data_IF_281208594273
#
_entry.id   IF_281208594273
#
_cell.length_a   1.000
_cell.length_b   1.000
_cell.length_c   1.000
_cell.angle_alpha   90.00
_cell.angle_beta   90.00
_cell.angle_gamma   90.00
#
_symmetry.space_group_name_H-M   'P 1'
#
loop_
_entity.id
_entity.type
_entity.pdbx_description
1 polymer ?
#
# COMPACT_ATOMS: atom_id res chain seq x y z
N UNK A 1 11.83 -3.81 9.31
CA UNK A 1 10.48 -4.24 10.35
C UNK A 1 10.30 -3.48 11.41
N UNK A 2 9.17 -2.68 11.59
CA UNK A 2 8.68 -1.75 12.60
C UNK A 2 6.83 -2.54 13.39
N UNK A 3 7.10 -1.92 14.66
CA UNK A 3 5.68 -2.12 15.26
C UNK A 3 4.77 -1.24 14.23
N UNK A 4 3.36 -1.86 13.96
CA UNK A 4 2.04 -1.28 13.37
C UNK A 4 1.29 -0.72 14.06
N UNK A 5 1.55 -0.47 15.62
CA UNK A 5 0.98 -0.42 16.51
C UNK A 5 1.68 0.71 17.48
N UNK A 6 0.45 1.52 18.62
CA UNK A 6 0.75 2.21 19.61
C UNK A 6 1.58 1.10 20.66
N UNK A 7 2.40 0.79 21.27
CA UNK A 7 2.97 0.37 22.19
C UNK A 7 2.70 0.92 23.23
N UNK A 8 2.40 0.28 24.62
CA UNK A 8 2.66 0.68 26.43
C UNK A 8 3.97 0.02 26.58
N UNK A 9 4.14 0.43 27.97
CA UNK A 9 5.51 0.19 28.74
C UNK A 9 6.00 -1.86 28.59
N UNK A 10 3.53 -2.34 28.95
CA UNK A 10 4.13 -4.23 28.69
C UNK A 10 4.59 -4.48 27.81
N UNK A 11 4.26 -4.17 26.50
CA UNK A 11 4.75 -4.44 25.24
C UNK A 11 6.01 -3.59 24.50
N UNK A 12 7.15 -3.28 25.65
CA UNK A 12 7.98 -2.85 25.57
C UNK A 12 9.34 -3.84 24.69
N UNK A 13 9.11 -5.37 25.24
CA UNK A 13 10.17 -6.21 24.19
C UNK A 13 9.65 -6.37 22.81
N UNK A 14 8.61 -6.00 22.46
CA UNK A 14 8.15 -5.88 21.27
C UNK A 14 8.54 -4.65 20.33
N UNK A 15 8.93 -3.40 20.92
CA UNK A 15 9.50 -2.31 20.12
C UNK A 15 10.91 -2.35 19.48
N UNK A 16 10.68 -2.92 18.92
CA UNK A 16 11.99 -3.33 17.41
C UNK A 16 11.52 -2.95 16.42
N UNK A 17 12.42 -1.63 16.03
CA UNK A 17 12.69 -1.05 14.23
C UNK A 17 13.75 -1.74 14.08
N UNK A 18 14.07 -1.81 12.62
CA UNK A 18 14.90 -2.88 12.38
C UNK A 18 15.27 -2.69 11.32
N UNK A 19 16.06 -3.17 10.29
CA UNK A 19 16.83 -3.50 8.67
C UNK A 19 17.34 -5.21 9.18
N UNK A 20 16.62 -5.91 8.23
CA UNK A 20 16.82 -6.95 7.89
C UNK A 20 17.41 -7.58 6.94
N UNK A 21 18.63 -8.27 6.51
CA UNK A 21 18.73 -8.59 5.09
C UNK A 21 17.66 -9.96 4.87
N UNK A 22 17.50 -9.43 3.33
CA UNK A 22 16.50 -10.56 2.54
C UNK A 22 16.53 -11.83 2.90
N UNK A 23 17.94 -12.25 2.72
CA UNK A 23 18.40 -13.18 2.94
C UNK A 23 18.87 -13.75 4.29
N UNK A 24 18.91 -12.88 4.79
CA UNK A 24 18.64 -13.68 6.54
C UNK A 24 18.06 -15.20 6.58
N UNK A 25 18.98 -15.97 7.58
CA UNK A 25 18.80 -17.43 7.86
C UNK A 25 17.48 -17.25 8.72
N UNK A 26 16.16 -18.42 8.78
CA UNK A 26 15.57 -18.33 8.93
C UNK A 26 13.74 -16.83 8.81
N UNK A 27 14.05 -16.50 7.51
CA UNK A 27 12.89 -15.74 6.61
C UNK A 27 12.66 -16.77 5.75
N UNK A 28 10.94 -16.90 6.05
CA UNK A 28 10.79 -17.56 4.89
C UNK A 28 9.54 -16.46 3.93
N UNK A 29 9.41 -16.64 2.87
CA UNK A 29 9.19 -15.64 1.77
C UNK A 29 7.77 -16.64 1.39
N UNK A 30 6.00 -16.03 1.06
CA UNK A 30 5.45 -16.89 0.70
C UNK A 30 4.81 -16.03 -0.13
N UNK A 31 5.41 -16.10 -1.66
CA UNK A 31 4.99 -14.97 -2.66
C UNK A 31 3.42 -15.67 -3.30
N UNK A 32 2.75 -14.60 -3.55
CA UNK A 32 1.38 -14.71 -4.46
C UNK A 32 2.27 -14.74 -5.75
N UNK A 33 1.39 -14.46 -6.91
CA UNK A 33 1.88 -14.32 -8.46
C UNK A 33 2.36 -12.69 -8.32
N UNK A 34 4.40 -13.12 -9.28
CA UNK A 34 4.12 -11.67 -9.17
C UNK A 34 4.77 -11.17 -10.98
N UNK A 35 4.25 -9.96 -11.13
CA UNK A 35 4.76 -9.81 -12.30
C UNK A 35 5.82 -10.06 -13.18
N UNK A 36 6.97 -10.48 -12.15
CA UNK A 36 7.88 -10.94 -13.32
C UNK A 36 7.92 -12.60 -13.93
N UNK A 37 6.81 -13.51 -13.21
CA UNK A 37 6.82 -14.43 -13.09
C UNK A 37 6.26 -15.15 -14.55
N UNK A 38 6.76 -15.73 -15.08
CA UNK A 38 6.79 -15.87 -16.36
C UNK A 38 6.21 -17.46 -16.87
N UNK A 39 5.90 -17.60 -15.47
CA UNK A 39 5.13 -19.57 -15.84
C UNK A 39 3.68 -19.04 -16.32
N UNK A 40 3.66 -19.71 -17.20
CA UNK A 40 2.05 -19.38 -18.16
C UNK A 40 0.91 -20.32 -17.68
N UNK A 41 -0.26 -19.70 -16.93
CA UNK A 41 -1.37 -20.94 -16.45
C UNK A 41 -1.70 -20.93 -17.19
N UNK A 42 -1.90 -21.75 -17.94
CA UNK A 42 -2.66 -22.59 -19.82
C UNK A 42 -3.40 -21.83 -21.07
N UNK A 43 -2.43 -20.65 -21.11
CA UNK A 43 -3.04 -19.99 -21.23
C UNK A 43 -4.07 -19.09 -21.26
N UNK A 44 -5.03 -19.12 -20.48
CA UNK A 44 -6.10 -18.50 -20.55
C UNK A 44 -6.36 -17.43 -20.09
N UNK A 45 -6.96 -16.21 -20.38
CA UNK A 45 -7.03 -14.93 -19.82
C UNK A 45 -7.21 -14.20 -18.29
N UNK A 46 -7.83 -15.34 -17.69
CA UNK A 46 -8.17 -15.15 -16.43
C UNK A 46 -7.02 -14.85 -15.72
N UNK A 47 -6.00 -15.19 -16.04
CA UNK A 47 -4.49 -14.87 -15.16
C UNK A 47 -3.77 -13.41 -16.16
N UNK A 48 -4.02 -12.61 -16.79
CA UNK A 48 -3.61 -11.89 -18.09
C UNK A 48 -3.42 -10.75 -16.96
N UNK A 49 -4.24 -10.19 -15.95
CA UNK A 49 -4.78 -9.73 -15.07
C UNK A 49 -3.83 -9.28 -14.10
N UNK A 50 -3.19 -10.75 -13.91
CA UNK A 50 -1.80 -10.79 -12.76
C UNK A 50 -0.88 -10.92 -13.04
N UNK A 51 -0.31 -11.03 -14.20
CA UNK A 51 0.70 -11.64 -15.03
C UNK A 51 1.40 -10.04 -15.24
N UNK A 52 0.26 -9.14 -15.48
CA UNK A 52 0.67 -7.47 -15.97
C UNK A 52 0.66 -6.50 -14.71
N UNK A 53 -0.33 -6.80 -14.01
CA UNK A 53 -0.52 -5.80 -13.02
C UNK A 53 -0.35 -5.90 -11.37
N UNK A 54 0.09 -7.62 -11.19
CA UNK A 54 0.33 -7.71 -9.64
C UNK A 54 1.59 -7.20 -9.51
N UNK A 55 1.24 -7.16 -7.88
CA UNK A 55 2.48 -6.04 -6.79
C UNK A 55 3.76 -7.17 -6.78
N UNK A 56 4.90 -6.98 -6.30
CA UNK A 56 5.70 -8.06 -5.41
C UNK A 56 5.21 -8.05 -4.00
N UNK A 57 4.58 -8.56 -3.70
CA UNK A 57 4.35 -8.78 -2.34
C UNK A 57 4.64 -10.11 -1.92
N UNK A 58 4.79 -10.37 -0.51
CA UNK A 58 4.82 -11.52 -0.20
C UNK A 58 4.65 -11.65 1.22
N UNK A 59 3.87 -13.11 2.07
CA UNK A 59 3.75 -12.98 3.38
C UNK A 59 5.00 -13.23 3.71
N UNK A 60 5.75 -12.74 5.11
CA UNK A 60 7.36 -12.61 5.38
C UNK A 60 6.94 -13.55 6.63
N UNK A 61 7.58 -15.18 6.98
CA UNK A 61 7.78 -15.68 8.14
C UNK A 61 9.20 -15.43 8.82
N UNK A 62 9.54 -14.92 9.94
CA UNK A 62 10.35 -14.80 10.62
C UNK A 62 10.48 -15.81 11.74
N UNK A 63 11.33 -16.86 11.54
CA UNK A 63 11.48 -18.14 12.41
C UNK A 63 13.36 -17.62 13.27
N UNK A 64 13.12 -17.50 14.50
CA UNK A 64 14.51 -17.10 15.01
C UNK A 64 15.57 -15.92 14.26
N UNK A 65 15.09 -15.46 13.43
CA UNK A 65 15.69 -14.76 12.70
C UNK A 65 16.84 -13.93 13.65
N UNK A 66 18.38 -13.99 13.46
CA UNK A 66 19.13 -12.66 14.01
C UNK A 66 19.63 -11.69 13.53
N UNK A 67 18.75 -10.49 14.55
CA UNK A 67 19.07 -9.47 13.88
C UNK A 67 20.56 -8.67 14.56
N UNK A 68 21.30 -8.15 13.67
CA UNK A 68 22.73 -7.33 14.89
C UNK A 68 22.51 -6.02 14.94
N UNK A 69 22.99 -5.80 16.01
CA UNK A 69 22.84 -4.57 16.73
C UNK A 69 22.34 -3.20 15.81
N UNK A 70 23.87 -3.38 15.38
CA UNK A 70 24.14 -2.22 13.84
C UNK A 70 23.19 -1.94 13.31
N UNK A 71 22.04 -2.86 12.67
CA UNK A 71 20.65 -3.19 11.95
C UNK A 71 19.53 -2.72 12.82
N UNK A 72 19.51 -2.41 14.47
CA UNK A 72 18.57 -2.55 15.12
C UNK A 72 18.40 -0.61 15.22
N UNK A 73 17.29 -0.04 15.11
CA UNK A 73 17.08 1.83 14.82
C UNK A 73 16.22 2.35 16.21
N UNK A 74 15.54 0.52 16.95
CA UNK A 74 14.68 0.91 18.30
C UNK A 74 14.68 -0.03 18.93
N UNK A 75 14.81 -0.07 20.25
CA UNK A 75 15.35 -1.45 20.83
C UNK A 75 14.68 -1.09 22.45
N UNK A 76 13.35 -1.12 22.57
CA UNK A 76 12.49 -0.92 23.35
C UNK A 76 11.94 0.56 23.68
N UNK A 77 12.02 1.39 22.91
CA UNK A 77 11.65 2.82 23.47
C UNK A 77 10.10 2.67 22.71
N UNK A 78 9.30 2.32 23.14
CA UNK A 78 8.01 1.75 23.05
C UNK A 78 7.27 2.96 22.98
N UNK A 79 7.14 4.34 23.18
CA UNK A 79 6.72 5.52 23.86
C UNK A 79 7.08 6.08 22.43
N UNK A 80 8.04 6.05 21.27
CA UNK A 80 8.19 6.42 19.90
C UNK A 80 7.22 5.84 18.86
N UNK A 81 6.44 4.44 19.36
CA UNK A 81 5.67 3.60 18.59
C UNK A 81 4.39 4.55 17.91
N UNK A 82 3.64 5.24 18.43
CA UNK A 82 2.96 5.52 17.96
C UNK A 82 3.18 6.83 16.93
N UNK A 83 4.20 7.89 16.97
CA UNK A 83 4.86 8.39 16.39
C UNK A 83 5.39 7.99 15.12
N UNK A 84 5.92 6.88 15.40
CA UNK A 84 6.66 6.06 14.14
C UNK A 84 5.40 5.79 13.13
N UNK A 85 4.19 5.08 13.66
CA UNK A 85 3.19 4.44 12.74
C UNK A 85 2.81 6.05 12.00
N UNK A 86 2.31 7.16 12.68
CA UNK A 86 1.77 8.37 12.00
C UNK A 86 2.69 9.18 11.64
N UNK A 87 3.94 9.10 11.51
CA UNK A 87 4.44 9.91 10.69
C UNK A 87 4.53 8.80 9.37
N UNK A 88 4.91 7.04 8.96
CA UNK A 88 5.13 6.65 8.55
C UNK A 88 3.63 6.43 7.51
N UNK A 89 2.29 6.78 8.41
CA UNK A 89 0.69 6.66 7.36
C UNK A 89 0.61 8.15 6.75
N UNK A 90 1.63 8.99 7.24
CA UNK A 90 1.13 10.45 7.30
C UNK A 90 1.79 10.16 4.99
N UNK A 91 3.26 9.67 5.09
CA UNK A 91 3.97 9.61 4.23
C UNK A 91 3.41 8.35 3.46
N UNK A 92 2.84 7.69 3.90
CA UNK A 92 1.94 6.79 3.02
C UNK A 92 0.92 6.98 2.31
N UNK A 93 -0.28 8.00 2.90
CA UNK A 93 -1.34 8.46 2.38
C UNK A 93 -1.17 8.74 0.99
N UNK A 94 -0.04 9.70 1.16
CA UNK A 94 0.16 10.08 -0.51
C UNK A 94 0.23 9.94 -1.27
N UNK A 95 0.75 8.05 -1.09
CA UNK A 95 1.12 7.12 -2.14
C UNK A 95 0.12 6.34 -2.56
N UNK A 96 -1.09 6.54 -2.03
CA UNK A 96 -2.39 6.24 -2.41
C UNK A 96 -3.18 6.70 -3.93
N UNK A 97 -2.52 7.69 -4.31
CA UNK A 97 -2.57 8.32 -5.57
C UNK A 97 -2.46 7.15 -6.70
N UNK A 98 -1.18 6.26 -6.05
CA UNK A 98 -1.08 5.38 -7.12
C UNK A 98 -2.54 3.91 -7.61
N UNK A 99 -3.11 3.84 -6.19
CA UNK A 99 -4.54 3.13 -6.65
C UNK A 99 -5.88 3.94 -7.33
N UNK A 100 -5.63 5.23 -7.69
CA UNK A 100 -5.95 5.66 -9.41
C UNK A 100 -6.19 4.82 -10.68
N UNK A 101 -5.14 4.31 -10.35
CA UNK A 101 -4.15 3.22 -11.56
C UNK A 101 -5.43 2.17 -11.51
N UNK A 102 -5.36 1.80 -10.23
CA UNK A 102 -6.08 0.45 -9.76
C UNK A 102 -7.55 0.70 -10.31
N UNK A 103 -7.95 2.15 -9.71
CA UNK A 103 -9.58 2.61 -9.95
C UNK A 103 -9.71 2.52 -11.60
N UNK A 104 -9.01 2.67 -12.64
CA UNK A 104 -9.28 2.80 -13.86
C UNK A 104 -9.76 1.49 -14.35
N UNK A 105 -8.79 0.57 -14.03
CA UNK A 105 -9.11 -0.70 -14.25
C UNK A 105 -10.25 -1.25 -13.84
N UNK A 106 -10.72 -1.25 -12.45
CA UNK A 106 -12.04 -1.63 -11.80
C UNK A 106 -13.29 -0.53 -12.79
N UNK A 107 -12.99 0.50 -12.78
CA UNK A 107 -14.35 1.23 -13.61
C UNK A 107 -14.42 0.62 -15.10
N UNK A 108 -13.22 0.61 -15.52
CA UNK A 108 -13.43 -0.43 -17.49
C UNK A 108 -13.83 -1.33 -16.76
N UNK A 109 -13.94 -2.50 -15.57
CA UNK A 109 -14.26 -3.59 -15.59
C UNK A 109 -15.61 -3.68 -15.63
N UNK A 110 -15.98 -3.21 -14.92
CA UNK A 110 -17.33 -2.41 -13.91
C UNK A 110 -18.46 -2.53 -15.35
N UNK A 111 -18.06 -1.02 -16.12
CA UNK A 111 -18.49 -0.82 -17.85
C UNK A 111 -18.25 -2.27 -18.23
N UNK A 112 -17.58 -2.47 -18.41
CA UNK A 112 -17.67 -3.64 -19.61
C UNK A 112 -18.79 -5.16 -18.89
N UNK A 113 -18.80 -5.82 -17.47
CA UNK A 113 -19.27 -6.63 -16.99
C UNK A 113 -21.29 -5.86 -17.11
N UNK A 114 -20.70 -4.31 -16.60
CA UNK A 114 -22.80 -3.59 -17.48
C UNK A 114 -23.30 -3.71 -18.57
N UNK A 115 -22.14 -3.60 -20.07
CA UNK A 115 -22.34 -4.15 -21.31
C UNK A 115 -22.92 -5.64 -21.25
N UNK A 116 -21.85 -6.65 -21.29
CA UNK A 116 -22.13 -7.89 -21.52
C UNK A 116 -23.46 -8.30 -20.68
N UNK A 117 -23.92 -7.46 -19.39
CA UNK A 117 -25.16 -7.68 -19.00
C UNK A 117 -26.27 -7.37 -19.74
N UNK A 118 -26.31 -6.16 -20.77
CA UNK A 118 -27.54 -5.79 -21.48
C UNK A 118 -27.53 -4.42 -20.64
N UNK A 119 -27.39 -3.63 -19.67
CA UNK A 119 -27.47 -2.63 -18.53
C UNK A 119 -26.84 -1.25 -18.38
N UNK A 120 -25.69 -1.42 -19.12
CA UNK A 120 -25.09 0.28 -19.39
C UNK A 120 -26.00 1.25 -19.92
N UNK A 121 -27.25 1.26 -19.83
CA UNK A 121 -28.28 1.93 -20.51
C UNK A 121 -28.89 2.63 -18.95
N UNK A 122 -28.95 1.68 -17.89
CA UNK A 122 -29.64 1.87 -16.65
C UNK A 122 -29.23 3.18 -15.62
N UNK A 123 -29.86 3.83 -15.21
CA UNK A 123 -29.72 5.13 -14.67
C UNK A 123 -28.90 4.56 -13.99
N UNK A 124 -29.28 3.98 -12.66
CA UNK A 124 -28.63 3.43 -11.53
C UNK A 124 -27.18 3.07 -11.86
N UNK A 125 -27.04 2.26 -12.56
CA UNK A 125 -25.57 1.90 -13.25
C UNK A 125 -24.77 3.22 -13.87
N UNK A 126 -25.29 3.79 -14.45
CA UNK A 126 -24.65 5.19 -14.91
C UNK A 126 -24.00 5.87 -13.70
N UNK A 127 -24.95 5.91 -12.89
CA UNK A 127 -24.79 7.04 -11.81
C UNK A 127 -23.53 6.17 -10.62
N UNK A 128 -23.44 4.73 -10.73
CA UNK A 128 -22.53 3.92 -10.14
C UNK A 128 -20.82 4.12 -10.90
N UNK A 129 -21.07 4.76 -11.99
CA UNK A 129 -20.06 4.47 -12.55
C UNK A 129 -19.87 5.94 -12.61
N UNK A 130 -20.15 7.12 -12.98
CA UNK A 130 -20.11 8.05 -12.26
C UNK A 130 -18.99 8.20 -11.02
N UNK A 131 -20.25 8.12 -10.25
CA UNK A 131 -19.66 8.04 -8.62
C UNK A 131 -18.04 7.28 -8.81
N UNK A 132 -17.94 6.27 -9.32
CA UNK A 132 -16.40 5.72 -9.05
C UNK A 132 -15.91 6.65 -9.59
N UNK A 133 -15.90 7.46 -10.90
CA UNK A 133 -15.06 7.83 -11.57
C UNK A 133 -14.63 8.89 -10.62
N UNK A 134 -15.49 9.61 -9.70
CA UNK A 134 -15.67 11.11 -9.29
C UNK A 134 -14.81 10.50 -8.27
N UNK A 135 -14.84 9.33 -7.69
CA UNK A 135 -13.78 8.99 -6.12
C UNK A 135 -12.38 9.07 -6.76
N UNK A 136 -12.36 8.01 -7.87
CA UNK A 136 -11.19 8.16 -8.35
C UNK A 136 -10.23 8.91 -8.88
N UNK A 137 -11.04 9.66 -9.30
CA UNK A 137 -10.39 11.71 -9.86
C UNK A 137 -9.98 12.41 -8.69
N UNK A 138 -10.78 12.87 -7.78
CA UNK A 138 -10.45 12.92 -6.38
C UNK A 138 -9.34 11.94 -5.72
N UNK A 139 -9.71 11.05 -5.56
CA UNK A 139 -8.28 10.44 -5.06
C UNK A 139 -6.83 11.27 -5.90
N UNK A 140 -6.73 10.65 -6.76
CA UNK A 140 -5.87 11.22 -7.80
C UNK A 140 -5.58 12.86 -7.92
N UNK A 141 -6.40 13.84 -7.76
CA UNK A 141 -6.21 15.22 -7.62
C UNK A 141 -5.85 15.49 -6.35
N UNK A 142 -5.97 14.84 -5.54
CA UNK A 142 -5.96 15.60 -3.83
C UNK A 142 -4.54 14.83 -3.46
N UNK A 143 -4.12 13.34 -3.65
CA UNK A 143 -2.85 13.32 -4.13
C UNK A 143 -1.90 14.06 -4.74
N UNK A 144 -2.10 14.54 -5.97
CA UNK A 144 -1.04 15.36 -6.42
C UNK A 144 -1.07 16.20 -5.96
N UNK A 145 -2.00 17.60 -5.35
CA UNK A 145 -2.39 18.65 -5.02
C UNK A 145 -1.88 18.34 -3.17
N UNK A 146 -1.97 17.35 -2.21
CA UNK A 146 -1.48 16.69 -0.73
C UNK A 146 0.26 17.25 -1.39
N UNK A 147 1.16 16.27 -2.55
CA UNK A 147 2.75 16.37 -2.98
C UNK A 147 2.90 17.93 -3.40
N UNK A 148 2.03 18.87 -4.16
CA UNK A 148 2.72 20.00 -4.52
C UNK A 148 2.65 21.17 -3.21
N UNK A 149 1.82 20.43 -1.90
CA UNK A 149 1.54 21.20 -0.70
C UNK A 149 2.73 20.89 0.34
N UNK A 150 3.56 20.15 -0.08
CA UNK A 150 4.46 19.28 1.17
C UNK A 150 5.04 20.68 1.58
N UNK A 151 5.34 20.34 3.14
CA UNK A 151 6.28 20.80 3.34
C UNK A 151 7.64 20.29 3.91
N UNK A 152 8.63 21.40 4.04
CA UNK A 152 10.03 21.43 4.78
C UNK A 152 9.68 21.21 6.14
N UNK A 153 10.48 19.83 6.60
CA UNK A 153 10.59 19.42 8.56
C UNK A 153 11.70 20.31 8.78
N UNK A 154 12.38 20.53 10.03
CA UNK A 154 13.55 21.04 10.62
C UNK A 154 14.71 19.90 9.55
N UNK A 155 14.21 18.26 9.97
CA UNK A 155 15.21 17.54 9.62
C UNK A 155 15.74 17.90 7.95
N UNK A 156 15.18 18.51 7.02
CA UNK A 156 15.68 18.61 5.20
C UNK A 156 13.99 18.21 4.62
N UNK A 157 13.51 17.08 5.51
CA UNK A 157 12.77 15.95 4.57
C UNK A 157 11.46 16.68 4.41
N UNK A 158 10.45 16.66 3.05
CA UNK A 158 9.42 17.28 2.62
C UNK A 158 8.15 15.98 3.31
N UNK A 159 7.43 16.70 4.14
CA UNK A 159 5.99 16.04 3.95
C UNK A 159 5.29 16.56 3.71
N UNK A 160 3.91 15.52 3.19
CA UNK A 160 2.78 15.89 2.19
C UNK A 160 2.26 17.00 3.00
N UNK A 161 1.09 17.71 2.43
CA UNK A 161 -0.08 18.24 3.01
C UNK A 161 -1.04 16.90 3.67
N UNK A 162 -1.81 17.02 5.17
CA UNK A 162 -2.13 15.67 5.36
C UNK A 162 -3.69 15.93 5.19
N UNK A 163 -4.00 17.26 4.96
CA UNK A 163 -5.65 17.35 4.92
C UNK A 163 -5.80 16.49 3.53
N UNK A 164 -5.36 17.18 2.80
CA UNK A 164 -5.18 16.09 1.25
C UNK A 164 -5.18 15.34 1.22
N UNK A 165 -4.51 14.32 1.88
CA UNK A 165 -4.30 13.17 2.04
C UNK A 165 -5.48 12.08 2.37
N UNK A 166 -5.83 13.33 3.24
CA UNK A 166 -7.43 12.27 3.72
C UNK A 166 -8.25 12.48 3.59
N UNK A 167 -8.49 13.11 2.41
CA UNK A 167 -9.46 13.08 1.19
C UNK A 167 -9.69 12.31 0.17
#
# INVERSE_FOLDING_TARGET
>A
VMPTLRLTEDDKEYAIVGAIPVDAKGITYIYGRQSGDTRHMDNTPIDAGNNNYAGQEALVIFEKVFIPNELIFMNGEYDFSASLVERFTCYHRRSYVCKSGVGDVLIGAAAAIAEYNGVEKASHIKDKLTEMTHLNETIFGTGIASSYQAKKLESGVFINDDMLANV
#
